data_IF_707574399050
#
_entry.id   IF_707574399050
#
_cell.length_a   1.000
_cell.length_b   1.000
_cell.length_c   1.000
_cell.angle_alpha   90.00
_cell.angle_beta   90.00
_cell.angle_gamma   90.00
#
_symmetry.space_group_name_H-M   'P 1'
#
loop_
_entity.id
_entity.type
_entity.pdbx_description
1 polymer ?
#
# COMPACT_ATOMS: atom_id res chain seq x y z
N UNK A 1 -3.07 4.12 0.39
CA UNK A 1 -2.02 3.51 0.32
C UNK A 1 -1.20 4.45 -0.94
N UNK A 2 -0.18 4.75 -0.36
CA UNK A 2 0.66 6.20 -1.29
C UNK A 2 1.02 5.65 -2.49
N UNK A 3 1.29 5.67 -3.60
CA UNK A 3 1.13 5.82 -4.58
C UNK A 3 3.03 5.97 -5.19
N UNK A 4 3.83 5.63 -5.84
CA UNK A 4 4.98 6.46 -6.21
C UNK A 4 4.79 7.67 -7.10
N UNK A 5 5.14 8.38 -6.40
CA UNK A 5 4.67 9.91 -7.02
C UNK A 5 5.33 9.85 -8.34
N UNK A 6 5.36 10.01 -9.33
CA UNK A 6 6.18 10.31 -10.79
C UNK A 6 7.17 10.76 -10.78
N UNK A 7 7.33 11.91 -10.07
CA UNK A 7 8.07 12.76 -9.61
C UNK A 7 9.40 11.98 -9.20
N UNK A 8 9.00 11.25 -7.83
CA UNK A 8 9.67 10.60 -7.10
C UNK A 8 10.06 9.04 -8.10
N UNK A 9 9.55 8.59 -8.56
CA UNK A 9 10.43 7.56 -9.46
C UNK A 9 11.81 7.26 -10.01
N UNK A 10 12.40 8.80 -10.34
CA UNK A 10 13.59 8.68 -10.63
C UNK A 10 14.44 8.46 -9.57
N UNK A 11 14.08 8.72 -8.52
CA UNK A 11 14.57 8.21 -7.30
C UNK A 11 15.14 7.15 -6.60
N UNK A 12 14.32 6.05 -7.45
CA UNK A 12 14.08 5.04 -7.04
C UNK A 12 15.25 3.74 -7.99
N UNK A 13 14.90 4.28 -9.30
CA UNK A 13 16.59 4.15 -10.47
C UNK A 13 17.16 3.88 -10.30
N UNK A 14 17.54 5.68 -9.58
CA UNK A 14 19.04 6.45 -9.29
C UNK A 14 19.33 5.49 -8.29
N UNK A 15 18.65 5.02 -7.28
CA UNK A 15 18.91 4.10 -5.92
C UNK A 15 19.62 2.43 -6.26
N UNK A 16 18.67 2.06 -7.33
CA UNK A 16 19.09 0.63 -8.04
C UNK A 16 20.37 0.36 -8.70
N UNK A 17 20.86 1.53 -9.55
CA UNK A 17 21.78 1.83 -10.08
C UNK A 17 22.72 2.30 -9.76
N UNK A 18 22.54 2.63 -8.06
CA UNK A 18 23.79 2.97 -7.12
C UNK A 18 24.06 1.96 -6.43
N UNK A 19 23.68 0.51 -6.25
CA UNK A 19 23.95 0.07 -5.65
C UNK A 19 24.68 -1.26 -5.92
N UNK A 20 25.09 -1.39 -7.28
CA UNK A 20 26.40 -2.25 -7.96
C UNK A 20 27.65 -1.45 -7.79
N UNK A 21 27.58 -0.09 -7.56
CA UNK A 21 28.71 1.22 -7.72
C UNK A 21 29.21 0.95 -6.38
N UNK A 22 28.58 1.23 -4.90
CA UNK A 22 28.13 1.13 -3.46
C UNK A 22 29.31 -0.37 -3.15
N UNK A 23 28.74 -1.63 -3.89
CA UNK A 23 29.50 -2.96 -4.03
C UNK A 23 30.60 -3.12 -4.35
N UNK A 24 30.81 -2.63 -5.80
CA UNK A 24 31.84 -2.63 -5.96
C UNK A 24 33.21 -1.45 -5.04
N UNK A 25 32.48 -0.20 -4.74
CA UNK A 25 33.49 0.79 -3.78
C UNK A 25 33.62 -0.47 -2.82
N UNK A 26 33.03 -1.24 -1.61
CA UNK A 26 33.23 -1.77 -0.72
C UNK A 26 33.87 -3.19 -1.08
N UNK A 27 34.02 -3.87 -1.94
CA UNK A 27 34.80 -4.93 -2.23
C UNK A 27 36.08 -4.70 -2.89
N UNK A 28 36.09 -3.16 -3.81
CA UNK A 28 37.69 -3.31 -4.71
C UNK A 28 38.41 -2.36 -3.89
N UNK A 29 37.71 -1.65 -2.71
CA UNK A 29 38.09 -0.34 -1.68
C UNK A 29 39.55 -1.33 -1.17
N UNK A 30 40.65 -1.08 -0.99
CA UNK A 30 41.28 -1.49 0.19
C UNK A 30 40.97 -1.23 1.88
N UNK A 31 40.73 0.07 2.15
CA UNK A 31 39.80 0.53 3.18
C UNK A 31 38.91 0.10 3.21
N UNK A 32 37.98 -0.06 2.62
CA UNK A 32 36.08 -0.43 2.83
C UNK A 32 36.10 -2.13 3.08
N UNK A 33 36.88 -3.07 2.12
CA UNK A 33 37.16 -4.19 2.43
C UNK A 33 37.15 -4.77 4.14
N UNK A 34 38.38 -4.03 4.81
CA UNK A 34 38.76 -4.41 6.07
C UNK A 34 37.82 -3.98 7.02
N UNK A 35 36.52 -3.21 6.99
CA UNK A 35 35.27 -2.90 7.66
C UNK A 35 34.73 -4.00 7.95
N UNK A 36 33.82 -3.80 9.37
CA UNK A 36 32.87 -4.63 9.82
C UNK A 36 31.92 -5.08 8.68
N UNK A 37 31.39 -6.74 8.12
CA UNK A 37 30.07 -5.87 7.69
C UNK A 37 28.85 -5.37 8.01
N UNK A 38 28.80 -5.18 8.77
CA UNK A 38 27.74 -4.24 9.29
C UNK A 38 28.04 -2.84 8.93
N UNK A 39 29.59 -2.23 9.08
CA UNK A 39 29.29 -1.06 8.75
C UNK A 39 30.16 -0.84 6.76
N UNK A 40 29.87 -2.16 6.09
CA UNK A 40 30.05 -1.95 5.16
C UNK A 40 28.43 -1.88 4.51
N UNK A 41 27.63 -3.10 5.07
CA UNK A 41 26.45 -2.61 4.78
C UNK A 41 25.78 -0.89 4.74
N UNK A 42 26.09 -0.56 5.94
CA UNK A 42 25.85 1.27 6.34
C UNK A 42 26.59 1.81 4.91
N UNK A 43 27.87 1.83 4.45
CA UNK A 43 28.26 2.31 3.46
C UNK A 43 27.60 2.43 2.44
N UNK A 44 27.13 1.07 1.93
CA UNK A 44 26.20 0.85 1.16
C UNK A 44 24.54 1.44 0.83
N UNK A 45 23.98 1.40 1.95
CA UNK A 45 22.92 1.95 2.25
C UNK A 45 23.21 3.34 2.20
N UNK A 46 23.86 3.61 3.12
CA UNK A 46 24.27 5.58 3.09
C UNK A 46 23.95 5.78 1.35
N UNK A 47 25.46 4.92 0.50
CA UNK A 47 25.92 5.45 -0.71
C UNK A 47 24.30 5.68 -1.44
N UNK A 48 23.45 4.51 -1.41
CA UNK A 48 21.86 4.58 -2.52
C UNK A 48 21.28 5.89 -1.55
N UNK A 49 21.14 5.69 -0.84
CA UNK A 49 20.56 7.44 0.34
C UNK A 49 20.78 8.27 -0.88
N UNK A 50 22.24 8.32 -0.83
CA UNK A 50 22.90 10.02 -1.08
C UNK A 50 22.30 9.74 -2.89
N UNK A 51 22.31 8.79 -3.26
CA UNK A 51 21.99 8.83 -5.09
C UNK A 51 20.39 9.05 -5.07
N UNK A 52 19.56 8.73 -4.01
CA UNK A 52 18.28 8.61 -4.21
C UNK A 52 18.10 10.24 -4.32
N UNK A 53 18.68 10.98 -2.71
CA UNK A 53 18.35 12.11 -2.62
C UNK A 53 18.73 13.23 -4.08
N UNK A 54 20.04 13.26 -4.33
CA UNK A 54 20.96 13.68 -5.68
C UNK A 54 19.61 13.58 -6.61
N UNK A 55 19.06 12.60 -7.28
CA UNK A 55 18.21 12.28 -8.48
C UNK A 55 17.18 12.91 -8.04
N UNK A 56 16.57 13.51 -6.80
CA UNK A 56 15.16 14.32 -6.71
C UNK A 56 15.03 15.73 -6.94
N UNK A 57 16.66 16.49 -6.55
CA UNK A 57 17.12 17.48 -7.08
C UNK A 57 15.86 18.15 -8.11
N UNK A 58 15.84 17.67 -9.68
CA UNK A 58 15.20 18.60 -10.63
C UNK A 58 13.98 18.42 -10.53
N UNK A 59 13.13 17.60 -9.65
CA UNK A 59 11.64 17.98 -9.46
C UNK A 59 11.31 18.70 -8.43
N UNK A 60 12.17 19.11 -7.43
CA UNK A 60 12.02 20.20 -6.31
C UNK A 60 12.56 21.77 -7.01
N UNK A 61 13.44 21.18 -8.11
CA UNK A 61 13.76 22.73 -8.19
C UNK A 61 13.18 24.23 -8.88
N UNK A 62 11.86 23.67 -9.72
CA UNK A 62 10.87 24.74 -10.63
C UNK A 62 10.11 25.09 -9.31
N UNK A 63 9.86 23.97 -8.10
CA UNK A 63 8.64 24.03 -7.20
C UNK A 63 9.29 24.98 -6.24
N UNK A 64 10.19 23.94 -5.23
CA UNK A 64 10.43 24.08 -3.97
C UNK A 64 12.45 24.53 -4.77
N UNK A 65 12.73 25.87 -4.45
CA UNK A 65 14.33 25.38 -4.56
C UNK A 65 15.11 25.31 -2.79
N UNK A 66 14.19 25.41 -2.00
CA UNK A 66 14.85 25.25 -0.75
C UNK A 66 14.81 23.86 -0.44
N UNK A 67 14.05 22.86 -0.59
CA UNK A 67 13.83 21.48 -0.79
C UNK A 67 14.97 21.04 -1.72
N UNK A 68 14.68 21.57 -3.04
CA UNK A 68 16.43 20.95 -3.90
C UNK A 68 17.32 21.32 -2.97
N UNK A 69 17.54 22.48 -2.85
CA UNK A 69 19.09 22.92 -2.01
C UNK A 69 19.16 21.89 -0.77
N UNK A 70 18.34 21.11 -0.06
CA UNK A 70 18.34 20.45 0.95
C UNK A 70 18.59 19.14 0.27
N UNK A 71 17.96 18.66 -0.61
CA UNK A 71 18.47 17.53 -1.59
C UNK A 71 19.76 17.27 -1.83
N UNK A 72 20.06 18.13 -2.23
CA UNK A 72 21.64 18.55 -2.86
C UNK A 72 22.76 18.65 -1.95
N UNK A 73 22.74 19.10 -0.90
CA UNK A 73 23.59 19.29 0.36
C UNK A 73 23.60 17.92 1.45
N UNK A 74 22.42 17.25 1.00
CA UNK A 74 22.18 15.96 1.96
C UNK A 74 22.73 14.70 1.19
N UNK A 75 22.18 14.52 0.16
CA UNK A 75 23.05 13.99 -0.88
C UNK A 75 24.23 13.78 -1.02
N UNK A 76 25.13 14.64 -1.03
CA UNK A 76 26.42 14.93 -1.30
C UNK A 76 27.09 14.49 0.39
N UNK A 77 26.45 14.64 1.35
CA UNK A 77 27.17 14.68 2.75
C UNK A 77 26.69 13.32 2.85
N UNK A 78 25.67 12.32 2.39
CA UNK A 78 25.90 11.12 2.49
C UNK A 78 26.80 9.91 1.63
N UNK A 79 27.35 10.85 0.53
CA UNK A 79 27.58 10.21 -0.55
C UNK A 79 29.81 10.50 0.00
N UNK A 80 29.48 11.51 0.40
CA UNK A 80 30.99 12.01 1.15
C UNK A 80 31.25 10.78 2.25
N UNK A 81 29.97 10.65 3.40
CA UNK A 81 30.94 9.55 4.65
C UNK A 81 30.47 8.03 4.12
N UNK A 82 29.93 8.00 3.00
CA UNK A 82 29.94 6.45 2.14
C UNK A 82 31.22 6.20 1.82
N UNK A 83 31.80 7.64 1.34
CA UNK A 83 33.12 7.19 1.25
C UNK A 83 34.69 7.67 1.75
N UNK A 84 33.90 8.54 3.08
CA UNK A 84 35.49 9.20 4.11
C UNK A 84 35.03 8.41 5.27
N UNK A 85 34.73 7.00 5.16
CA UNK A 85 34.45 5.59 6.25
C UNK A 85 35.58 5.71 7.43
N UNK A 86 37.09 6.30 7.02
CA UNK A 86 38.24 6.27 8.13
C UNK A 86 38.41 7.17 8.85
N UNK A 87 37.20 8.61 8.63
CA UNK A 87 36.94 9.50 9.91
C UNK A 87 37.11 9.31 10.93
N UNK A 88 37.50 9.75 12.27
CA UNK A 88 37.36 9.92 13.36
C UNK A 88 36.37 9.83 13.90
N UNK A 89 35.71 10.55 13.33
CA UNK A 89 34.06 10.90 13.60
C UNK A 89 32.96 10.24 12.86
N UNK A 90 33.53 9.29 11.88
CA UNK A 90 32.14 8.73 11.27
C UNK A 90 31.31 8.31 11.67
N UNK A 91 30.97 7.56 12.26
CA UNK A 91 29.72 7.11 13.27
C UNK A 91 29.06 8.37 13.95
N UNK A 92 29.59 9.30 14.68
CA UNK A 92 29.07 10.29 15.29
C UNK A 92 28.34 11.10 13.90
N UNK A 93 29.16 11.61 12.72
CA UNK A 93 28.65 12.56 11.58
C UNK A 93 27.02 11.49 10.85
N UNK A 94 28.05 10.08 10.85
CA UNK A 94 26.67 9.57 10.05
C UNK A 94 25.51 9.08 10.89
N UNK A 95 25.83 9.29 11.96
CA UNK A 95 24.20 8.47 12.96
C UNK A 95 23.39 10.22 13.28
N UNK A 96 24.32 11.50 13.14
CA UNK A 96 23.43 12.80 13.16
C UNK A 96 22.93 13.14 11.92
N UNK A 97 23.64 12.59 10.40
CA UNK A 97 22.90 13.22 9.52
C UNK A 97 21.75 12.37 9.02
N UNK A 98 21.72 10.96 9.71
CA UNK A 98 20.51 10.47 9.28
C UNK A 98 19.66 10.61 10.54
N UNK A 99 19.56 10.86 11.61
CA UNK A 99 18.49 11.47 12.33
C UNK A 99 17.90 12.59 12.28
N UNK A 100 18.95 13.58 12.05
CA UNK A 100 18.69 15.22 11.35
C UNK A 100 17.54 15.04 10.11
N UNK A 101 18.12 14.03 9.06
CA UNK A 101 17.82 13.76 7.84
C UNK A 101 16.01 13.45 7.82
N UNK A 102 15.89 12.06 9.32
CA UNK A 102 14.57 11.82 9.22
C UNK A 102 13.77 12.60 10.04
N UNK A 103 14.03 13.27 10.75
CA UNK A 103 13.35 14.07 11.86
C UNK A 103 12.89 15.07 10.87
N UNK A 104 13.70 15.65 9.41
CA UNK A 104 13.61 17.22 8.77
C UNK A 104 11.96 16.10 7.98
N UNK A 105 12.23 15.25 7.42
CA UNK A 105 11.41 14.71 6.83
C UNK A 105 10.02 14.47 7.26
N UNK A 106 10.19 14.26 8.77
CA UNK A 106 8.98 14.13 9.93
C UNK A 106 8.05 15.51 9.64
N UNK A 107 9.06 16.73 9.39
CA UNK A 107 8.38 17.88 9.72
C UNK A 107 7.76 18.60 8.61
N UNK A 108 8.85 17.97 7.76
CA UNK A 108 8.12 18.02 6.26
C UNK A 108 6.59 17.49 6.03
N UNK A 109 6.51 16.04 5.97
CA UNK A 109 4.86 15.26 6.36
C UNK A 109 4.03 16.58 7.06
N UNK A 110 4.45 16.58 8.42
CA UNK A 110 3.49 17.18 9.51
C UNK A 110 3.23 18.52 8.65
N UNK A 111 4.41 19.19 8.38
CA UNK A 111 3.81 20.35 7.85
C UNK A 111 3.12 20.18 6.43
N UNK A 112 2.50 19.45 6.34
CA UNK A 112 1.99 19.44 4.60
C UNK A 112 2.74 20.01 3.55
N UNK A 113 4.36 20.01 4.13
CA UNK A 113 5.02 20.62 2.44
C UNK A 113 5.66 19.12 1.65
N UNK A 114 5.26 18.07 2.02
CA UNK A 114 5.81 17.32 1.04
C UNK A 114 4.81 15.97 1.85
N UNK A 115 3.99 15.34 0.77
CA UNK A 115 3.40 14.21 0.85
C UNK A 115 4.21 12.94 1.05
N UNK A 116 3.85 11.83 2.18
CA UNK A 116 4.18 10.35 2.24
C UNK A 116 4.43 9.62 0.55
N UNK A 117 5.56 9.04 0.37
CA UNK A 117 5.01 8.46 -0.97
C UNK A 117 5.81 7.32 -1.03
N UNK A 118 5.85 6.35 -1.79
CA UNK A 118 6.49 4.96 -1.56
C UNK A 118 8.11 5.34 -1.79
N UNK A 119 8.70 6.22 -2.32
CA UNK A 119 10.01 6.33 -2.17
C UNK A 119 10.79 7.12 -1.29
N UNK A 120 10.00 7.89 -0.54
CA UNK A 120 10.37 8.25 0.33
C UNK A 120 10.21 7.03 1.62
N UNK A 121 9.38 6.97 1.86
CA UNK A 121 8.93 5.60 3.05
C UNK A 121 10.13 4.70 2.58
N UNK A 122 10.70 4.18 1.56
CA UNK A 122 11.00 3.31 1.46
C UNK A 122 12.69 3.70 1.56
N UNK A 123 13.20 5.23 1.46
CA UNK A 123 14.36 5.77 1.80
C UNK A 123 14.32 5.94 3.48
N UNK A 124 13.61 6.46 4.09
CA UNK A 124 13.64 6.30 5.14
C UNK A 124 13.69 5.03 6.06
N UNK A 125 12.96 3.91 5.19
CA UNK A 125 13.23 2.83 5.85
C UNK A 125 15.36 2.23 5.67
N UNK A 126 15.68 2.51 4.36
CA UNK A 126 17.15 2.42 4.52
C UNK A 126 17.61 3.33 5.11
N UNK A 127 17.52 4.68 5.87
CA UNK A 127 17.97 5.09 6.62
C UNK A 127 18.11 4.53 7.66
N UNK A 128 16.80 4.18 8.18
CA UNK A 128 16.99 3.66 10.01
C UNK A 128 17.81 2.18 9.94
N UNK A 129 17.49 2.02 8.70
CA UNK A 129 17.98 0.50 8.43
C UNK A 129 20.14 0.86 8.65
N UNK A 130 20.53 1.56 7.78
CA UNK A 130 21.74 2.47 7.60
C UNK A 130 22.33 2.54 9.50
N UNK A 131 21.54 3.63 10.04
CA UNK A 131 21.64 3.86 11.56
C UNK A 131 21.31 2.84 12.74
N UNK A 132 21.20 1.61 12.48
CA UNK A 132 20.81 0.51 12.71
C UNK A 132 22.34 -0.75 13.02
N UNK A 133 22.47 -0.10 11.40
CA UNK A 133 24.15 -1.13 10.84
C UNK A 133 25.13 0.06 11.70
N UNK A 134 25.25 1.32 11.72
CA UNK A 134 25.98 2.39 11.79
C UNK A 134 26.35 2.36 13.64
N UNK A 135 25.15 1.87 14.56
CA UNK A 135 25.12 1.88 15.77
C UNK A 135 25.29 0.63 16.71
N UNK A 136 25.70 -0.55 15.66
CA UNK A 136 25.85 -1.79 16.06
C UNK A 136 27.38 -1.82 16.26
N UNK A 137 27.84 -2.27 17.62
CA UNK A 137 29.64 -2.02 18.34
C UNK A 137 30.17 -2.87 17.16
N UNK A 138 31.08 -3.10 16.39
CA UNK A 138 32.12 -4.07 16.18
C UNK A 138 33.17 -4.93 17.05
N UNK A 139 33.30 -6.15 16.59
CA UNK A 139 33.76 -6.85 18.35
C UNK A 139 35.27 -6.50 18.03
N UNK A 140 35.56 -5.17 17.75
CA UNK A 140 37.03 -4.85 18.22
C UNK A 140 36.25 -3.36 18.74
N UNK A 141 35.37 -2.83 19.11
CA UNK A 141 35.29 -1.45 20.12
C UNK A 141 34.53 -1.80 20.85
N UNK A 142 35.42 -3.00 21.77
CA UNK A 142 35.38 -3.51 23.04
C UNK A 142 34.69 -2.52 24.28
N UNK A 143 35.18 -1.04 24.18
CA UNK A 143 35.40 -0.34 25.17
C UNK A 143 33.93 0.81 25.29
N UNK A 144 33.13 0.85 23.96
CA UNK A 144 31.93 1.15 23.66
C UNK A 144 30.76 0.29 23.89
N UNK A 145 30.86 -1.16 23.42
CA UNK A 145 29.99 -1.93 23.75
C UNK A 145 29.94 -2.28 25.34
N UNK A 146 30.92 -2.16 26.30
CA UNK A 146 30.88 -2.29 27.62
C UNK A 146 29.37 -1.34 28.77
N UNK A 147 29.37 -0.41 27.85
CA UNK A 147 28.53 1.10 28.39
C UNK A 147 27.16 0.53 28.35
N UNK A 148 26.05 0.55 29.40
CA UNK A 148 25.21 0.12 29.53
C UNK A 148 24.17 1.31 28.42
N UNK A 149 24.25 2.06 29.20
CA UNK A 149 23.52 3.32 28.15
C UNK A 149 23.72 3.75 27.14
N UNK A 150 24.62 2.99 26.16
CA UNK A 150 25.05 2.67 24.53
C UNK A 150 23.88 1.95 24.22
N UNK A 151 23.15 0.57 24.65
CA UNK A 151 22.22 0.08 24.67
C UNK A 151 21.25 0.04 24.69
N UNK A 152 20.98 1.02 26.05
CA UNK A 152 19.70 2.06 26.09
C UNK A 152 19.15 2.64 25.11
N UNK A 153 20.18 3.31 24.60
CA UNK A 153 20.23 4.21 23.62
C UNK A 153 19.65 3.69 21.94
N UNK A 154 20.27 2.31 22.04
CA UNK A 154 19.97 1.57 20.87
C UNK A 154 18.70 1.23 21.11
N UNK A 155 18.52 0.66 22.46
CA UNK A 155 16.88 -0.35 22.54
C UNK A 155 15.72 0.69 22.46
N UNK A 156 16.29 1.99 22.50
CA UNK A 156 14.97 2.65 22.55
C UNK A 156 15.32 3.57 21.24
N UNK A 157 16.34 4.23 21.24
CA UNK A 157 16.28 5.33 20.33
C UNK A 157 15.99 5.12 18.87
N UNK A 158 16.89 3.83 18.19
CA UNK A 158 15.98 3.38 16.92
C UNK A 158 14.60 2.85 16.70
N UNK A 159 14.11 2.17 17.78
CA UNK A 159 12.83 2.05 17.63
C UNK A 159 11.68 2.85 17.67
N UNK A 160 11.66 4.03 18.73
CA UNK A 160 11.41 5.35 18.82
C UNK A 160 11.38 5.91 17.36
N UNK A 161 12.18 5.98 16.52
CA UNK A 161 12.40 6.37 15.14
C UNK A 161 11.64 5.91 14.61
N UNK A 162 11.95 4.62 14.82
CA UNK A 162 10.57 3.94 13.52
C UNK A 162 9.38 4.27 13.82
N UNK A 163 8.73 4.27 15.25
CA UNK A 163 7.43 4.00 15.46
C UNK A 163 6.91 5.83 15.34
N UNK A 164 7.89 6.80 15.50
CA UNK A 164 7.58 8.30 14.85
C UNK A 164 7.50 8.35 13.80
N UNK A 165 8.53 7.54 12.80
CA UNK A 165 8.12 7.72 11.14
C UNK A 165 7.14 6.96 11.04
N UNK A 166 7.00 6.09 11.48
CA UNK A 166 5.48 5.19 10.90
C UNK A 166 4.36 5.87 11.32
N UNK A 167 3.96 6.55 12.39
CA UNK A 167 2.96 7.06 13.24
C UNK A 167 2.62 8.52 12.54
N UNK A 168 3.62 9.01 11.80
CA UNK A 168 3.37 10.16 10.90
C UNK A 168 2.74 9.69 9.36
N UNK A 169 2.51 8.86 8.90
CA UNK A 169 2.78 8.18 7.97
C UNK A 169 1.23 7.88 7.93
N UNK A 170 0.57 7.34 9.23
CA UNK A 170 -0.92 6.89 9.54
C UNK A 170 -1.33 8.39 9.93
N UNK A 171 -0.75 9.49 10.95
CA UNK A 171 -1.65 10.67 11.16
C UNK A 171 -1.86 11.42 9.76
N UNK A 172 -1.20 11.38 8.68
CA UNK A 172 -1.50 12.57 7.66
C UNK A 172 -2.26 11.46 7.06
N UNK A 173 -2.35 10.03 6.68
CA UNK A 173 -3.46 9.15 5.74
C UNK A 173 -4.83 9.31 6.59
N UNK A 174 -4.61 9.47 7.68
CA UNK A 174 -6.16 9.90 8.79
C UNK A 174 -6.62 11.10 8.80
N UNK A 175 -5.36 12.17 8.50
CA UNK A 175 -6.19 13.30 8.62
C UNK A 175 -6.58 13.70 6.70
N UNK A 176 -6.18 13.16 6.06
CA UNK A 176 -6.24 13.57 4.61
C UNK A 176 -6.99 12.18 4.17
N UNK A 177 -8.16 11.34 4.23
CA UNK A 177 -8.89 10.29 3.31
C UNK A 177 -8.17 10.25 1.88
N UNK A 178 -7.89 9.44 1.38
CA UNK A 178 -7.82 9.58 -0.44
C UNK A 178 -9.15 9.22 -0.34
N UNK A 179 -9.86 9.85 -0.69
CA UNK A 179 -11.33 9.99 -1.70
C UNK A 179 -11.31 8.66 -2.52
N UNK A 180 -10.32 8.23 -3.17
CA UNK A 180 -10.58 6.75 -3.79
C UNK A 180 -11.06 5.79 -2.87
N UNK A 181 -10.42 5.97 -1.63
CA UNK A 181 -10.29 4.71 -0.88
C UNK A 181 -11.54 4.54 -0.39
N UNK A 182 -12.42 3.72 -0.77
CA UNK A 182 -13.80 3.04 -0.20
C UNK A 182 -14.56 3.03 0.94
N UNK A 183 -13.27 1.90 1.15
CA UNK A 183 -13.19 1.86 2.27
C UNK A 183 -11.79 1.05 3.22
N UNK A 184 -11.28 0.07 3.93
CA UNK A 184 -9.72 0.40 4.31
C UNK A 184 -9.30 -0.96 3.29
N UNK A 185 -8.83 -0.88 2.43
CA UNK A 185 -8.16 -1.27 1.58
C UNK A 185 -9.10 -1.71 0.20
N UNK A 186 -10.00 -0.76 0.23
CA UNK A 186 -10.43 -0.95 -1.14
C UNK A 186 -10.34 0.39 -1.62
N UNK A 187 -9.70 0.42 -3.01
CA UNK A 187 -9.67 1.52 -4.20
C UNK A 187 -9.95 1.68 -5.50
N UNK A 188 -10.79 2.59 -5.66
CA UNK A 188 -11.84 2.98 -6.21
C UNK A 188 -10.98 3.47 -7.63
N UNK A 189 -11.65 2.82 -9.02
CA UNK A 189 -10.94 3.04 -10.25
C UNK A 189 -11.37 4.58 -10.24
N UNK A 190 -10.35 5.52 -10.99
CA UNK A 190 -10.43 7.02 -11.72
C UNK A 190 -11.11 7.17 -12.35
N UNK A 191 -12.28 8.17 -12.50
CA UNK A 191 -13.26 8.33 -13.42
C UNK A 191 -13.25 10.00 -13.50
N UNK A 192 -14.00 10.31 -14.33
CA UNK A 192 -14.58 11.70 -14.28
C UNK A 192 -15.37 12.03 -13.01
N UNK A 193 -15.44 13.62 -12.74
CA UNK A 193 -15.90 14.02 -11.38
C UNK A 193 -17.95 13.93 -11.36
N UNK A 194 -18.43 13.98 -12.95
CA UNK A 194 -19.80 13.94 -12.83
C UNK A 194 -20.48 13.24 -13.94
N UNK A 195 -20.84 12.35 -13.97
CA UNK A 195 -21.60 11.27 -15.16
C UNK A 195 -22.26 11.93 -16.11
N UNK A 196 -21.93 12.01 -17.43
CA UNK A 196 -22.38 12.00 -18.51
C UNK A 196 -23.27 11.54 -18.52
N UNK A 197 -25.03 12.22 -19.57
CA UNK A 197 -25.81 11.72 -20.33
C UNK A 197 -25.78 9.91 -20.75
N UNK A 198 -24.49 9.65 -21.59
CA UNK A 198 -24.52 8.22 -21.95
C UNK A 198 -23.91 7.49 -21.39
N UNK A 199 -22.68 7.99 -19.96
CA UNK A 199 -22.36 6.90 -18.38
C UNK A 199 -24.08 6.72 -17.98
N UNK A 200 -24.29 7.46 -17.98
CA UNK A 200 -25.80 7.73 -16.86
C UNK A 200 -26.89 6.51 -17.62
N UNK A 201 -27.11 6.60 -19.06
CA UNK A 201 -28.07 5.56 -19.77
C UNK A 201 -27.19 4.10 -19.90
N UNK A 202 -25.77 4.34 -19.96
CA UNK A 202 -25.27 2.89 -19.66
C UNK A 202 -25.21 1.99 -18.78
N UNK A 203 -24.86 2.71 -17.67
CA UNK A 203 -25.13 2.55 -16.14
C UNK A 203 -26.65 1.40 -15.76
N UNK A 204 -28.07 2.40 -16.06
CA UNK A 204 -29.06 2.07 -16.18
C UNK A 204 -29.64 0.48 -17.22
N UNK A 205 -28.70 0.92 -18.09
CA UNK A 205 -28.97 -0.46 -19.24
C UNK A 205 -28.14 -1.84 -18.30
N UNK A 206 -26.83 -1.92 -17.67
CA UNK A 206 -26.08 -2.39 -17.25
C UNK A 206 -27.32 -2.96 -16.53
N UNK A 207 -27.81 -2.06 -15.58
CA UNK A 207 -28.70 -2.35 -14.04
C UNK A 207 -29.51 -3.13 -14.57
N UNK A 208 -30.38 -3.11 -15.36
CA UNK A 208 -31.65 -3.35 -16.31
C UNK A 208 -31.43 -4.87 -16.59
N UNK A 209 -30.20 -4.98 -17.63
CA UNK A 209 -29.88 -6.41 -17.98
C UNK A 209 -29.08 -7.52 -17.01
N UNK A 210 -28.39 -6.59 -16.35
CA UNK A 210 -28.32 -7.83 -14.86
C UNK A 210 -29.51 -8.17 -14.02
N UNK A 211 -30.35 -7.04 -13.74
CA UNK A 211 -31.65 -7.79 -12.81
C UNK A 211 -32.70 -8.82 -13.77
N UNK A 212 -32.18 -8.71 -14.89
CA UNK A 212 -33.12 -9.30 -15.60
C UNK A 212 -32.56 -11.09 -15.86
N UNK A 213 -30.80 -10.97 -16.13
CA UNK A 213 -30.26 -11.90 -15.83
C UNK A 213 -30.46 -12.80 -14.65
N UNK A 214 -30.40 -11.97 -13.38
CA UNK A 214 -29.98 -12.83 -12.25
C UNK A 214 -31.86 -13.04 -11.90
N UNK A 215 -33.06 -13.00 -12.41
CA UNK A 215 -33.99 -13.58 -11.91
C UNK A 215 -34.45 -15.14 -11.92
N UNK A 216 -33.05 -15.69 -12.35
CA UNK A 216 -33.45 -17.34 -12.21
C UNK A 216 -32.18 -17.57 -11.13
N UNK A 217 -31.66 -16.98 -10.91
CA UNK A 217 -30.68 -17.05 -9.03
C UNK A 217 -31.38 -16.69 -8.16
N UNK A 218 -32.68 -15.99 -8.07
CA UNK A 218 -33.86 -15.99 -6.93
C UNK A 218 -33.93 -17.44 -6.20
N UNK A 219 -33.56 -18.43 -7.37
CA UNK A 219 -33.66 -19.91 -6.72
C UNK A 219 -32.16 -20.03 -6.79
N UNK A 220 -31.62 -20.32 -5.14
CA UNK A 220 -30.68 -20.12 -4.99
C UNK A 220 -29.69 -21.73 -5.76
N UNK A 221 -30.86 -22.60 -5.57
CA UNK A 221 -30.19 -24.03 -6.61
C UNK A 221 -30.51 -23.75 -7.69
N UNK A 222 -30.61 -22.91 -8.22
CA UNK A 222 -30.33 -22.40 -9.82
C UNK A 222 -29.14 -21.89 -10.03
N UNK A 223 -28.86 -21.33 -9.00
CA UNK A 223 -26.99 -20.99 -9.20
C UNK A 223 -26.14 -22.07 -8.34
N UNK A 224 -26.58 -23.08 -7.56
CA UNK A 224 -25.56 -23.83 -7.56
C UNK A 224 -26.01 -25.12 -8.38
N UNK A 225 -26.32 -25.14 -9.17
CA UNK A 225 -26.52 -26.22 -10.92
C UNK A 225 -26.11 -25.35 -11.82
N UNK A 226 -25.89 -23.95 -11.60
CA UNK A 226 -25.01 -23.45 -12.77
C UNK A 226 -23.22 -23.38 -12.94
N UNK A 227 -22.85 -23.85 -11.01
CA UNK A 227 -21.51 -23.79 -10.76
C UNK A 227 -21.42 -22.92 -10.11
N UNK A 228 -22.19 -21.73 -9.20
CA UNK A 228 -21.62 -20.60 -7.87
C UNK A 228 -21.34 -21.63 -6.71
N UNK A 229 -20.56 -21.31 -5.89
CA UNK A 229 -20.34 -21.92 -5.15
C UNK A 229 -19.85 -20.59 -3.68
N UNK A 230 -20.34 -20.38 -2.75
CA UNK A 230 -20.08 -19.65 -1.71
C UNK A 230 -18.62 -19.49 -1.02
N UNK A 231 -18.13 -18.65 -0.92
CA UNK A 231 -16.25 -18.29 -0.76
C UNK A 231 -16.72 -17.44 0.68
N UNK A 232 -15.47 -18.21 1.63
CA UNK A 232 -15.45 -18.00 3.03
C UNK A 232 -16.29 -18.67 3.99
N UNK A 233 -15.79 -18.55 5.28
CA UNK A 233 -17.15 -19.24 5.87
C UNK A 233 -18.59 -18.74 6.06
N UNK A 234 -19.28 -19.41 6.37
CA UNK A 234 -20.76 -19.53 6.49
C UNK A 234 -21.29 -18.75 7.68
N UNK A 235 -20.74 -18.31 8.79
CA UNK A 235 -21.06 -17.25 9.68
C UNK A 235 -21.27 -15.54 9.41
N UNK A 236 -20.85 -15.40 7.86
CA UNK A 236 -20.91 -14.00 7.54
C UNK A 236 -22.54 -13.53 7.40
N UNK A 237 -22.82 -12.20 6.83
CA UNK A 237 -23.90 -12.30 7.05
C UNK A 237 -24.84 -11.78 5.83
N UNK A 238 -23.19 -12.25 4.71
CA UNK A 238 -23.54 -12.14 3.70
C UNK A 238 -22.29 -12.63 2.59
N UNK A 239 -22.24 -13.16 1.69
CA UNK A 239 -21.36 -14.33 1.28
C UNK A 239 -21.30 -14.24 -0.26
N UNK A 240 -20.25 -14.09 -1.14
CA UNK A 240 -20.23 -14.10 -2.57
C UNK A 240 -19.87 -15.50 -3.03
N UNK A 241 -20.89 -15.74 -3.94
CA UNK A 241 -20.77 -17.27 -4.94
C UNK A 241 -19.92 -16.95 -5.56
N UNK A 242 -19.10 -17.69 -6.05
CA UNK A 242 -18.21 -17.71 -6.87
C UNK A 242 -18.39 -18.59 -7.90
N UNK A 243 -18.54 -18.15 -9.07
CA UNK A 243 -18.51 -19.48 -10.25
C UNK A 243 -16.69 -19.25 -11.26
N UNK A 244 -16.13 -19.82 -11.01
CA UNK A 244 -14.84 -20.23 -11.27
C UNK A 244 -14.32 -19.88 -12.65
N UNK A 245 -15.24 -21.10 -13.38
CA UNK A 245 -15.71 -20.95 -14.86
C UNK A 245 -15.59 -20.07 -15.86
N UNK A 246 -16.26 -19.33 -14.81
CA UNK A 246 -16.29 -17.24 -15.54
C UNK A 246 -15.64 -16.61 -15.19
N UNK A 247 -15.19 -17.09 -14.00
CA UNK A 247 -13.47 -15.92 -13.85
C UNK A 247 -12.57 -16.56 -14.85
N UNK A 248 -12.54 -17.85 -15.13
CA UNK A 248 -11.55 -18.62 -15.99
C UNK A 248 -11.62 -18.52 -16.96
N UNK A 249 -12.81 -18.17 -17.87
CA UNK A 249 -13.36 -17.30 -18.96
C UNK A 249 -12.71 -16.03 -19.25
N UNK A 250 -12.71 -15.47 -18.79
CA UNK A 250 -12.51 -14.02 -18.26
C UNK A 250 -13.69 -12.91 -19.08
N UNK A 251 -14.71 -13.60 -18.90
CA UNK A 251 -16.02 -12.59 -18.91
C UNK A 251 -15.86 -11.38 -18.66
N UNK A 252 -15.76 -10.22 -19.12
CA UNK A 252 -15.95 -8.87 -18.43
C UNK A 252 -17.24 -8.00 -18.40
N UNK A 253 -17.93 -7.80 -17.34
CA UNK A 253 -18.96 -7.58 -17.43
C UNK A 253 -20.09 -7.46 -18.02
N UNK A 254 -20.37 -9.27 -18.21
CA UNK A 254 -21.39 -9.59 -18.93
C UNK A 254 -22.33 -10.00 -18.23
N UNK A 255 -23.48 -9.44 -18.18
CA UNK A 255 -24.75 -9.76 -17.34
C UNK A 255 -25.73 -11.21 -16.79
N UNK A 256 -25.35 -11.99 -18.00
CA UNK A 256 -25.11 -13.41 -18.46
C UNK A 256 -24.30 -14.55 -17.70
N UNK A 257 -23.17 -13.72 -17.42
CA UNK A 257 -21.95 -14.57 -16.58
C UNK A 257 -21.52 -14.10 -15.75
N UNK A 258 -22.38 -13.55 -14.47
CA UNK A 258 -21.00 -12.69 -13.84
C UNK A 258 -20.54 -13.46 -12.82
N UNK A 259 -19.16 -12.96 -13.02
CA UNK A 259 -18.15 -14.02 -11.80
C UNK A 259 -19.01 -14.44 -10.85
N UNK A 260 -19.46 -13.67 -9.33
CA UNK A 260 -20.23 -13.79 -8.30
C UNK A 260 -21.38 -13.66 -8.57
N UNK A 261 -22.19 -14.21 -7.62
CA UNK A 261 -23.66 -13.74 -7.22
C UNK A 261 -23.19 -13.36 -5.52
N UNK A 262 -24.57 -11.83 -5.14
CA UNK A 262 -23.99 -12.33 -3.38
C UNK A 262 -25.37 -12.64 -2.40
N UNK A 263 -25.28 -13.23 -2.03
CA UNK A 263 -26.56 -13.82 -0.95
C UNK A 263 -26.20 -13.19 0.28
N UNK A 264 -27.67 -12.94 0.85
CA UNK A 264 -27.90 -12.39 2.36
C UNK A 264 -27.68 -13.68 3.06
N UNK A 265 -26.74 -14.59 3.99
CA UNK A 265 -27.14 -15.62 4.71
C UNK A 265 -28.61 -14.97 5.80
N UNK A 266 -29.38 -15.84 5.22
CA UNK A 266 -31.02 -15.78 6.21
C UNK A 266 -31.20 -16.95 6.87
N UNK A 267 -31.50 -16.76 8.21
CA UNK A 267 -32.14 -18.08 8.76
C UNK A 267 -33.21 -18.76 7.98
N UNK A 268 -33.78 -18.57 7.09
CA UNK A 268 -34.72 -19.16 5.92
C UNK A 268 -34.10 -19.23 4.76
N UNK A 269 -32.97 -19.36 4.52
CA UNK A 269 -32.05 -19.84 3.76
C UNK A 269 -31.04 -18.18 2.32
N UNK A 270 -30.53 -19.26 1.54
CA UNK A 270 -29.72 -17.57 1.15
C UNK A 270 -30.57 -16.83 0.02
N UNK A 271 -30.41 -15.43 0.31
CA UNK A 271 -31.73 -14.25 -0.38
C UNK A 271 -30.46 -13.68 -1.35
N UNK A 272 -31.30 -13.81 -2.82
CA UNK A 272 -29.96 -12.87 -3.68
C UNK A 272 -29.67 -11.39 -3.45
N UNK A 273 -29.04 -10.55 -3.05
CA UNK A 273 -28.84 -9.22 -3.38
C UNK A 273 -28.12 -8.67 -4.50
N UNK A 274 -27.63 -9.40 -5.27
CA UNK A 274 -26.91 -8.62 -6.37
C UNK A 274 -25.70 -9.25 -7.16
N UNK A 275 -24.80 -8.94 -7.98
CA UNK A 275 -24.33 -9.99 -8.89
C UNK A 275 -22.70 -8.80 -8.73
N UNK A 276 -21.71 -9.57 -8.68
CA UNK A 276 -20.23 -9.17 -8.72
C UNK A 276 -19.59 -9.52 -9.99
N UNK A 277 -18.91 -8.40 -10.85
CA UNK A 277 -18.49 -8.51 -12.06
C UNK A 277 -17.09 -8.54 -11.46
N UNK A 278 -16.12 -9.09 -12.13
CA UNK A 278 -14.71 -9.50 -11.34
C UNK A 278 -14.01 -9.69 -13.07
N UNK A 279 -12.11 -8.77 -12.81
CA UNK A 279 -11.83 -8.82 -14.01
C UNK A 279 -10.75 -10.15 -13.90
N UNK A 280 -10.14 -10.47 -14.59
CA UNK A 280 -9.58 -11.43 -14.70
C UNK A 280 -7.43 -11.11 -13.98
N UNK A 281 -7.62 -9.94 -13.99
CA UNK A 281 -5.93 -9.38 -13.56
C UNK A 281 -5.75 -8.45 -12.56
N UNK A 282 -5.35 -8.40 -11.41
CA UNK A 282 -5.05 -7.08 -10.27
C UNK A 282 -4.52 -5.71 -11.27
N UNK A 283 -5.02 -4.42 -11.09
CA UNK A 283 -4.72 -3.71 -11.34
C UNK A 283 -5.06 -3.41 -13.06
N UNK A 284 -6.22 -4.37 -13.49
CA UNK A 284 -6.27 -3.87 -14.94
C UNK A 284 -8.09 -3.81 -14.33
N UNK A 285 -8.21 -2.47 -14.02
CA UNK A 285 -9.45 -2.16 -14.14
C UNK A 285 -10.28 -2.38 -15.48
N UNK A 286 -11.91 -2.53 -15.04
CA UNK A 286 -13.01 -2.72 -16.50
C UNK A 286 -13.25 -1.79 -16.64
N UNK A 287 -14.41 -2.03 -17.88
CA UNK A 287 -14.72 -0.71 -19.05
C UNK A 287 -15.59 0.18 -17.74
N UNK A 288 -15.57 1.44 -18.00
CA UNK A 288 -16.44 2.23 -17.14
C UNK A 288 -17.64 2.92 -17.63
N UNK A 289 -18.45 2.57 -17.67
CA UNK A 289 -19.87 2.59 -18.19
C UNK A 289 -20.47 3.93 -17.92
N UNK A 290 -20.48 3.79 -16.09
CA UNK A 290 -21.15 4.47 -15.76
C UNK A 290 -20.36 5.98 -15.18
N UNK A 291 -19.33 6.32 -15.56
CA UNK A 291 -18.47 6.93 -14.77
C UNK A 291 -18.30 6.59 -13.21
N UNK A 292 -18.45 7.85 -12.64
CA UNK A 292 -18.55 8.01 -11.62
C UNK A 292 -19.97 7.60 -10.19
N UNK A 293 -20.80 6.99 -11.16
CA UNK A 293 -21.95 5.68 -10.79
C UNK A 293 -21.62 4.33 -10.54
N UNK A 294 -21.02 3.76 -11.43
CA UNK A 294 -20.18 2.40 -11.48
C UNK A 294 -19.00 2.26 -10.85
N UNK A 295 -19.15 1.94 -9.39
CA UNK A 295 -17.84 2.04 -8.68
C UNK A 295 -17.17 0.57 -8.67
N UNK A 296 -16.25 0.47 -9.76
CA UNK A 296 -15.21 -0.54 -10.05
C UNK A 296 -14.33 -0.49 -9.13
N UNK A 297 -13.99 -0.92 -8.02
CA UNK A 297 -12.98 -1.11 -6.97
C UNK A 297 -12.41 -2.55 -6.87
N UNK A 298 -10.72 -2.04 -6.51
CA UNK A 298 -9.81 -3.27 -6.03
C UNK A 298 -9.46 -3.19 -4.70
N UNK A 299 -9.83 -4.42 -4.41
CA UNK A 299 -9.10 -4.91 -2.93
C UNK A 299 -7.98 -5.41 -2.86
N UNK A 300 -6.91 -4.09 -2.20
CA UNK A 300 -5.35 -4.56 -2.26
C UNK A 300 -5.70 -4.63 -0.54
N UNK A 301 -4.11 -5.39 -0.40
CA UNK A 301 -3.41 -5.55 0.55
C UNK A 301 -4.48 -5.91 2.20
N UNK A 302 -5.63 -6.31 1.79
CA UNK A 302 -6.24 -7.01 3.34
C UNK A 302 -5.02 -8.05 3.77
N UNK A 303 -4.25 -7.70 4.69
CA UNK A 303 -3.72 -8.58 5.95
C UNK A 303 -4.23 -9.48 6.59
N UNK A 304 -4.19 -10.92 6.22
CA UNK A 304 -4.94 -12.24 7.47
C UNK A 304 -3.84 -12.65 8.21
N UNK A 305 -4.14 -12.36 9.32
CA UNK A 305 -3.55 -13.15 10.38
C UNK A 305 -3.71 -14.53 11.25
N UNK A 306 -3.16 -15.66 11.57
CA UNK A 306 -3.28 -16.78 11.77
C UNK A 306 -3.85 -16.99 13.15
N UNK A 307 -3.81 -15.50 14.12
CA UNK A 307 -4.22 -15.16 15.77
C UNK A 307 -5.96 -14.50 15.51
N UNK A 308 -6.29 -14.63 14.75
CA UNK A 308 -7.45 -13.61 14.48
C UNK A 308 -7.64 -12.25 14.91
N UNK A 309 -6.23 -11.46 14.81
CA UNK A 309 -6.55 -10.31 14.59
C UNK A 309 -6.85 -9.77 13.67
N UNK A 310 -8.08 -9.63 13.39
CA UNK A 310 -8.34 -8.77 11.95
C UNK A 310 -8.15 -7.32 11.63
N UNK A 311 -7.22 -7.15 11.49
CA UNK A 311 -6.88 -5.76 11.16
C UNK A 311 -6.55 -5.68 9.61
N UNK A 312 -7.63 -5.71 8.57
CA UNK A 312 -7.56 -4.80 7.59
C UNK A 312 -6.85 -3.94 7.58
N UNK A 313 -5.60 -3.42 8.75
CA UNK A 313 -4.41 -2.37 8.70
C UNK A 313 -3.15 -2.77 8.07
N UNK A 314 -2.68 -2.06 7.36
CA UNK A 314 -1.39 -2.08 6.64
C UNK A 314 -0.37 -1.66 7.79
N UNK A 315 1.06 -1.99 7.92
CA UNK A 315 1.62 -1.26 8.61
C UNK A 315 1.49 0.09 8.32
N UNK A 316 2.38 1.19 8.84
CA UNK A 316 2.94 2.65 8.03
C UNK A 316 3.22 2.63 7.18
N UNK A 317 4.11 1.88 6.45
CA UNK A 317 4.90 1.51 5.46
C UNK A 317 4.47 0.41 4.63
N UNK A 318 3.17 0.40 4.55
CA UNK A 318 2.47 -0.54 3.54
C UNK A 318 2.61 -1.35 3.15
N UNK A 319 2.99 -2.11 3.99
CA UNK A 319 3.41 -3.81 3.99
C UNK A 319 2.03 -4.39 5.09
N UNK A 320 2.21 -5.82 4.79
CA UNK A 320 1.02 -6.40 5.93
C UNK A 320 2.28 -6.79 7.05
N UNK A 321 1.57 -6.75 8.44
CA UNK A 321 2.68 -6.94 9.54
C UNK A 321 3.05 -8.18 9.34
N UNK A 322 4.13 -8.75 10.04
CA UNK A 322 4.86 -9.53 10.05
C UNK A 322 4.15 -11.07 10.11
N UNK A 323 4.01 -12.04 9.62
CA UNK A 323 3.17 -13.24 9.96
C UNK A 323 2.03 -13.15 9.39
N UNK A 324 1.36 -11.70 8.74
CA UNK A 324 0.58 -11.58 7.80
C UNK A 324 0.55 -12.13 6.86
N UNK A 325 -0.35 -12.58 5.65
CA UNK A 325 -0.79 -12.96 4.51
C UNK A 325 -1.55 -11.83 3.93
N UNK A 326 -0.59 -11.37 3.07
CA UNK A 326 -1.61 -10.23 1.89
C UNK A 326 -2.16 -11.23 1.10
N UNK A 327 -3.37 -10.48 0.93
CA UNK A 327 -4.44 -11.11 -0.17
C UNK A 327 -4.87 -9.88 -0.91
N UNK A 328 -4.72 -9.95 -2.21
CA UNK A 328 -5.43 -8.85 -2.64
C UNK A 328 -6.20 -9.49 -4.01
N UNK A 329 -7.55 -8.62 -3.79
CA UNK A 329 -8.32 -9.46 -5.12
C UNK A 329 -8.73 -8.43 -6.28
N UNK A 330 -8.60 -8.93 -7.64
CA UNK A 330 -9.21 -8.10 -8.36
C UNK A 330 -10.01 -7.22 -8.36
N UNK A 331 -9.77 -5.87 -9.88
CA UNK A 331 -11.36 -5.34 -9.70
C UNK A 331 -12.39 -5.69 -9.69
N UNK A 332 -13.30 -5.53 -9.11
CA UNK A 332 -14.83 -5.85 -9.09
C UNK A 332 -15.97 -4.55 -9.15
N UNK A 333 -16.70 -5.03 -9.64
CA UNK A 333 -17.86 -3.86 -9.91
C UNK A 333 -19.52 -4.72 -8.84
N UNK A 334 -19.97 -4.44 -8.25
CA UNK A 334 -21.19 -4.96 -7.76
C UNK A 334 -22.35 -4.31 -8.31
N UNK A 335 -23.33 -4.90 -8.72
CA UNK A 335 -24.88 -4.51 -9.21
C UNK A 335 -25.92 -5.41 -7.80
N UNK A 336 -26.09 -4.16 -7.36
CA UNK A 336 -27.00 -4.46 -5.76
C UNK A 336 -28.71 -4.67 -6.76
N UNK A 337 -29.08 -5.59 -6.62
CA UNK A 337 -30.46 -5.96 -7.74
C UNK A 337 -31.81 -5.41 -6.15
N UNK A 338 -31.52 -5.51 -5.00
CA UNK A 338 -32.03 -4.46 -4.06
C UNK A 338 -32.04 -3.43 -3.45
N UNK A 339 -32.81 -3.01 -2.78
CA UNK A 339 -32.80 -0.92 -2.89
C UNK A 339 -31.49 -0.66 -1.57
N UNK A 340 -30.21 -0.84 -1.99
CA UNK A 340 -29.35 -0.03 -1.34
C UNK A 340 -29.44 1.06 -1.18
N UNK A 341 -29.09 2.01 -0.06
CA UNK A 341 -29.20 3.00 0.44
C UNK A 341 -28.73 4.16 0.32
N UNK A 342 -27.41 3.49 -0.56
CA UNK A 342 -25.87 4.15 -1.35
C UNK A 342 -26.11 4.15 -2.41
N UNK A 343 -26.85 3.08 -3.30
CA UNK A 343 -27.56 2.98 -4.97
C UNK A 343 -27.03 1.76 -5.48
N UNK A 344 -27.70 1.41 -6.75
CA UNK A 344 -27.51 -0.06 -7.33
C UNK A 344 -25.94 -0.54 -7.54
N UNK A 345 -25.07 0.72 -7.84
CA UNK A 345 -23.50 0.34 -7.57
C UNK A 345 -22.88 0.57 -6.48
N UNK A 346 -22.72 0.75 -5.30
CA UNK A 346 -22.26 1.22 -4.47
C UNK A 346 -21.46 -0.65 -4.11
N UNK A 347 -20.12 0.01 -3.71
CA UNK A 347 -19.22 -0.89 -3.27
C UNK A 347 -19.81 -1.91 -2.48
N UNK A 348 -20.38 -1.41 -1.13
CA UNK A 348 -20.54 -2.18 -0.09
C UNK A 348 -22.22 -2.29 -0.21
N UNK A 349 -22.29 -3.70 0.58
CA UNK A 349 -24.11 -3.75 0.96
C UNK A 349 -24.08 -3.09 2.46
N UNK A 350 -25.35 -2.51 2.10
CA UNK A 350 -25.83 -1.76 3.90
C UNK A 350 -26.13 -2.76 4.92
N UNK A 351 -25.43 -2.58 5.82
CA UNK A 351 -25.27 -4.23 6.93
C UNK A 351 -26.73 -3.89 7.39
N UNK A 352 -27.61 -2.73 7.94
CA UNK A 352 -28.85 -2.89 8.29
C UNK A 352 -29.74 -3.48 7.34
N UNK A 353 -29.71 -3.39 6.12
CA UNK A 353 -30.63 -4.01 4.87
C UNK A 353 -30.22 -5.51 4.68
N UNK A 354 -28.87 -5.97 4.81
CA UNK A 354 -28.83 -7.54 4.96
C UNK A 354 -29.43 -8.33 6.64
N UNK A 355 -29.29 -7.48 7.41
CA UNK A 355 -29.71 -7.88 8.61
C UNK A 355 -31.47 -7.46 9.05
N UNK A 356 -31.94 -6.44 8.07
CA UNK A 356 -33.42 -6.68 7.80
C UNK A 356 -34.27 -7.85 7.04
N UNK A 357 -33.75 -8.11 6.02
CA UNK A 357 -33.83 -9.00 5.20
C UNK A 357 -33.80 -10.69 6.46
N UNK A 358 -32.39 -10.85 6.80
CA UNK A 358 -32.71 -11.95 8.03
C UNK A 358 -33.02 -12.05 9.14
N UNK A 359 -34.24 -11.14 9.02
CA UNK A 359 -35.36 -10.73 9.75
C UNK A 359 -36.55 -11.36 9.62
N UNK A 360 -36.76 -11.28 8.40
CA UNK A 360 -37.85 -11.34 7.15
C UNK A 360 -37.77 -12.66 6.71
#
# INVERSE_FOLDING_TARGET
>A
MFDIEPSHAVGLVAGLLMLPVALALVRLSAPHRRLPITTQIAVVLMAITGAIHLALIPNHLETDPITSGLFFFNGVAFIALAVLVERRWWRLESSALIVLTVLGYLVYVVAGLEGPDQVGLATKLIELTALGMILVPARMERRKRDRTWYWALLAAGLPVLIVLSGASVWITDLAHPDERHAHAGALLQSTNAVPTRAQKAAATQLYEDTVAALRRYQDWRAAWAAGYRPGGPDNMPSTHWMNQAYVKAGYVMDPKHPQGLVYANSHHGPVLLGAMFQMPRLNEFGPDPGGPLTAWHQHENICFTPFGFEFSLMTPFAICPLGAIDISAPPMLHVWIVDNPTGPFAVDIDDKLVAAIDRT
#
